data_IF_711786403836
#
_entry.id   IF_711786403836
#
_cell.length_a   1.000
_cell.length_b   1.000
_cell.length_c   1.000
_cell.angle_alpha   90.00
_cell.angle_beta   90.00
_cell.angle_gamma   90.00
#
_symmetry.space_group_name_H-M   'P 1'
#
loop_
_entity.id
_entity.type
_entity.pdbx_description
1 polymer ?
#
# COMPACT_ATOMS: atom_id res chain seq x y z
N UNK A 1 -15.31 -0.88 -5.37
CA UNK A 1 -15.24 0.30 -6.67
C UNK A 1 -13.87 0.28 -6.52
N UNK A 2 -13.13 -0.97 -7.54
CA UNK A 2 -11.82 -0.88 -8.08
C UNK A 2 -10.98 0.41 -7.44
N UNK A 3 -10.55 1.06 -6.65
CA UNK A 3 -10.07 2.28 -5.82
C UNK A 3 -8.18 2.29 -6.79
N UNK A 4 -8.15 0.96 -7.86
CA UNK A 4 -6.74 0.73 -8.09
C UNK A 4 -6.64 1.95 -9.35
N UNK A 5 -7.44 1.87 -10.22
CA UNK A 5 -7.46 2.62 -11.43
C UNK A 5 -6.98 4.38 -11.51
N UNK A 6 -7.51 5.00 -10.10
CA UNK A 6 -7.48 6.26 -9.72
C UNK A 6 -5.79 6.15 -9.64
N UNK A 7 -5.30 5.58 -9.02
CA UNK A 7 -3.92 5.63 -7.96
C UNK A 7 -2.64 5.29 -9.06
N UNK A 8 -2.33 6.44 -9.65
CA UNK A 8 -1.14 6.48 -10.62
C UNK A 8 0.55 6.54 -10.09
N UNK A 9 1.41 5.36 -10.42
CA UNK A 9 2.41 5.42 -9.74
C UNK A 9 3.30 6.21 -11.09
N UNK A 10 3.79 7.06 -11.21
CA UNK A 10 5.35 7.24 -12.01
C UNK A 10 6.64 7.09 -12.41
N UNK A 11 6.03 6.58 -13.94
CA UNK A 11 7.36 5.90 -14.27
C UNK A 11 8.76 6.34 -14.39
N UNK A 12 8.59 7.43 -13.71
CA UNK A 12 10.16 8.06 -13.59
C UNK A 12 10.90 7.13 -11.82
N UNK A 13 9.79 6.81 -11.60
CA UNK A 13 10.41 6.49 -10.07
C UNK A 13 10.37 4.85 -9.96
N UNK A 14 11.17 4.31 -9.60
CA UNK A 14 11.04 2.49 -9.55
C UNK A 14 10.63 2.32 -7.61
N UNK A 15 9.07 1.81 -7.86
CA UNK A 15 8.55 1.67 -6.69
C UNK A 15 8.75 0.08 -6.53
N UNK A 16 8.77 -0.20 -5.06
CA UNK A 16 8.90 -1.90 -5.14
C UNK A 16 7.01 -1.93 -5.10
N UNK A 17 6.37 -3.30 -5.42
CA UNK A 17 4.97 -4.04 -5.65
C UNK A 17 4.67 -3.87 -4.36
N UNK A 18 5.33 -4.34 -3.13
CA UNK A 18 5.00 -3.97 -1.63
C UNK A 18 5.01 -2.69 -0.98
N UNK A 19 5.59 -2.07 -1.86
CA UNK A 19 5.28 -0.24 -1.69
C UNK A 19 4.20 -0.04 -2.27
N UNK A 20 3.97 -0.20 -3.35
CA UNK A 20 2.41 0.21 -3.57
C UNK A 20 1.79 -0.58 -3.37
N UNK A 21 1.59 -1.53 -2.90
CA UNK A 21 0.41 -2.24 -2.46
C UNK A 21 0.07 -1.30 -0.65
N UNK A 22 1.10 -1.19 0.27
CA UNK A 22 1.46 -1.05 1.18
C UNK A 22 0.46 0.50 0.88
N UNK A 23 0.84 1.37 -0.49
CA UNK A 23 0.34 3.08 -0.18
C UNK A 23 -1.40 2.51 -0.86
N UNK A 24 -1.23 1.49 -1.40
CA UNK A 24 -3.10 1.95 -1.43
C UNK A 24 -3.71 1.32 -0.71
N UNK A 25 -3.42 0.30 0.44
CA UNK A 25 -4.13 -0.17 1.35
C UNK A 25 -4.06 1.09 2.65
N UNK A 26 -3.17 2.14 2.25
CA UNK A 26 -3.19 3.03 3.24
C UNK A 26 -4.26 4.36 2.54
N UNK A 27 -4.34 3.95 1.18
CA UNK A 27 -5.39 4.91 0.64
C UNK A 27 -6.85 4.62 0.58
N UNK A 28 -7.44 3.61 1.03
CA UNK A 28 -8.19 2.77 1.07
C UNK A 28 -9.48 4.26 1.06
N UNK A 29 -10.76 3.93 0.39
CA UNK A 29 -11.50 5.06 0.75
C UNK A 29 -12.74 4.22 1.64
N UNK A 30 -12.87 3.21 1.59
CA UNK A 30 -14.08 2.81 2.74
C UNK A 30 -13.65 2.66 3.76
N UNK A 31 -14.09 2.87 5.09
CA UNK A 31 -13.20 2.62 6.26
C UNK A 31 -13.73 1.48 6.90
N UNK A 32 -14.37 0.39 6.26
CA UNK A 32 -14.44 -0.64 6.61
C UNK A 32 -13.81 -1.66 6.39
N UNK A 33 -12.87 -1.41 5.09
CA UNK A 33 -11.85 -2.32 4.27
C UNK A 33 -10.86 -1.64 4.67
N UNK A 34 -10.66 -0.76 5.14
CA UNK A 34 -9.71 0.11 5.49
C UNK A 34 -8.34 -0.11 6.63
N UNK A 35 -7.43 -1.05 6.47
CA UNK A 35 -6.61 -1.19 7.94
C UNK A 35 -6.17 -0.20 8.78
N UNK A 36 -6.10 -1.36 10.43
CA UNK A 36 -5.73 -0.65 11.22
C UNK A 36 -4.27 -0.27 11.48
N UNK A 37 -3.90 -0.10 12.65
CA UNK A 37 -2.30 1.26 12.12
C UNK A 37 -1.53 -0.55 12.92
N UNK A 38 -2.14 -1.48 13.28
CA UNK A 38 -1.82 -2.69 13.88
C UNK A 38 -1.75 -3.76 12.79
N UNK A 39 -2.53 -3.70 12.02
CA UNK A 39 -2.89 -4.33 10.38
C UNK A 39 -1.86 -3.96 9.28
N UNK A 40 -1.54 -2.85 9.42
CA UNK A 40 -0.54 -2.11 8.64
C UNK A 40 1.39 -2.43 9.00
N UNK A 41 1.23 -2.31 10.32
CA UNK A 41 2.74 -2.78 10.98
C UNK A 41 3.02 -4.14 10.42
N UNK A 42 2.14 -5.01 10.39
CA UNK A 42 2.47 -6.40 9.99
C UNK A 42 2.51 -6.61 8.40
N UNK A 43 2.61 -5.91 7.21
CA UNK A 43 2.54 -5.80 6.41
C UNK A 43 3.94 -5.60 5.71
N UNK A 44 4.26 -6.49 4.55
CA UNK A 44 5.46 -7.22 3.88
C UNK A 44 6.48 -5.80 3.89
N UNK A 45 5.71 -4.80 3.61
CA UNK A 45 6.57 -3.32 2.92
C UNK A 45 7.61 -2.79 4.62
N UNK A 46 6.84 -3.00 5.30
CA UNK A 46 7.39 -2.56 6.61
C UNK A 46 8.45 -4.09 7.40
N UNK A 47 7.66 -5.25 6.94
CA UNK A 47 8.47 -6.44 8.14
C UNK A 47 9.74 -6.63 7.42
N UNK A 48 9.93 -6.65 5.86
CA UNK A 48 11.02 -7.40 4.87
C UNK A 48 12.07 -6.38 5.70
N UNK A 49 12.45 -6.29 6.06
CA UNK A 49 14.32 -5.50 6.67
C UNK A 49 14.95 -5.93 5.48
N UNK A 50 15.07 -5.49 4.86
CA UNK A 50 16.66 -5.46 3.56
C UNK A 50 17.41 -5.89 4.76
N UNK A 51 18.50 -6.85 4.47
CA UNK A 51 19.19 -7.51 5.63
C UNK A 51 21.07 -7.53 5.05
#
# INVERSE_FOLDING_TARGET
MQVEDEIKFSKATKVSDDAKDFILICLEKDPRDRFTIAELLEHPFLTQQEN
#
